data_IF_341241085196
#
_entry.id   IF_341241085196
#
_cell.length_a   1.000
_cell.length_b   1.000
_cell.length_c   1.000
_cell.angle_alpha   90.00
_cell.angle_beta   90.00
_cell.angle_gamma   90.00
#
_symmetry.space_group_name_H-M   'P 1'
#
loop_
_entity.id
_entity.type
_entity.pdbx_description
1 polymer ?
#
# COMPACT_ATOMS: atom_id res chain seq x y z
N UNK A 1 -17.19 49.41 -15.97
CA UNK A 1 -16.01 49.35 -15.39
C UNK A 1 -15.93 48.68 -14.24
N UNK A 2 -16.48 47.25 -14.42
CA UNK A 2 -16.90 46.54 -12.83
C UNK A 2 -16.61 45.28 -13.70
N UNK A 3 -15.48 44.49 -13.73
CA UNK A 3 -15.58 42.89 -13.53
C UNK A 3 -15.15 42.34 -12.07
N UNK A 4 -15.84 41.72 -11.45
CA UNK A 4 -15.73 40.97 -10.13
C UNK A 4 -15.29 40.08 -10.43
N UNK A 5 -13.65 39.81 -9.77
CA UNK A 5 -13.02 38.58 -9.98
C UNK A 5 -13.89 37.89 -9.01
N UNK A 6 -14.53 36.89 -9.07
CA UNK A 6 -15.23 36.00 -7.90
C UNK A 6 -14.42 35.44 -7.32
N UNK A 7 -13.81 35.72 -6.08
CA UNK A 7 -12.83 35.33 -4.78
C UNK A 7 -13.78 33.50 -5.10
N UNK A 8 -12.89 32.43 -5.89
CA UNK A 8 -12.71 30.98 -5.05
C UNK A 8 -12.30 30.34 -4.22
N UNK A 9 -12.48 30.71 -2.57
CA UNK A 9 -11.96 30.45 -1.37
C UNK A 9 -11.45 28.85 -1.26
N UNK A 10 -10.29 29.20 -1.32
CA UNK A 10 -9.51 27.25 -0.83
C UNK A 10 -8.31 27.99 -0.24
N UNK A 11 -8.08 28.13 0.92
CA UNK A 11 -6.91 28.19 1.34
C UNK A 11 -5.80 27.25 1.64
N UNK A 12 -5.17 26.89 0.08
CA UNK A 12 -4.21 26.15 0.14
C UNK A 12 -3.15 27.26 0.03
N UNK A 13 -1.57 27.37 0.60
CA UNK A 13 -0.65 27.64 0.13
C UNK A 13 -0.35 27.43 -0.64
N UNK A 14 -0.72 27.80 -2.35
CA UNK A 14 -0.28 27.05 -3.37
C UNK A 14 1.25 28.41 -3.79
N UNK A 15 2.38 27.58 -3.32
CA UNK A 15 3.70 28.14 -3.98
C UNK A 15 3.27 27.35 -5.49
N UNK A 16 2.94 28.40 -6.29
CA UNK A 16 2.62 28.14 -7.63
C UNK A 16 4.00 28.20 -8.35
N UNK A 17 4.64 27.22 -8.58
CA UNK A 17 6.17 27.02 -9.20
C UNK A 17 6.04 27.85 -11.02
N UNK A 18 7.16 28.36 -10.63
CA UNK A 18 7.32 29.74 -12.64
C UNK A 18 6.84 29.17 -13.97
N UNK A 19 7.10 27.15 -13.85
CA UNK A 19 6.72 26.78 -14.41
C UNK A 19 5.39 26.33 -14.74
N UNK A 20 4.68 26.30 -14.10
CA UNK A 20 3.04 26.06 -13.86
C UNK A 20 2.03 27.02 -14.70
N UNK A 21 3.38 28.77 -14.13
CA UNK A 21 2.57 30.07 -14.94
C UNK A 21 3.01 30.19 -16.27
N UNK A 22 3.97 29.67 -16.54
CA UNK A 22 4.78 30.21 -17.75
C UNK A 22 4.48 28.78 -19.09
N UNK A 23 4.21 27.47 -18.82
CA UNK A 23 4.06 26.58 -19.47
C UNK A 23 2.83 25.82 -18.87
N UNK A 24 1.68 25.90 -18.23
CA UNK A 24 0.17 25.01 -17.89
C UNK A 24 0.64 23.63 -18.55
N UNK A 25 0.67 22.77 -18.43
CA UNK A 25 0.56 21.45 -19.23
C UNK A 25 -0.67 20.42 -18.48
N UNK A 26 -1.50 20.89 -17.90
CA UNK A 26 -2.56 20.20 -17.34
C UNK A 26 -3.80 20.42 -18.66
N UNK A 27 -3.55 21.02 -19.33
CA UNK A 27 -5.10 20.43 -20.06
C UNK A 27 -4.46 20.11 -21.71
N UNK A 28 -3.48 19.56 -21.76
CA UNK A 28 -2.95 18.69 -22.53
C UNK A 28 -2.63 17.23 -22.37
N UNK A 29 -3.65 16.71 -23.41
CA UNK A 29 -3.55 15.25 -22.92
C UNK A 29 -2.52 14.65 -23.72
N UNK A 30 -1.70 14.18 -23.59
CA UNK A 30 -0.10 13.53 -24.08
C UNK A 30 -0.46 12.05 -24.90
N UNK A 31 -0.48 11.66 -25.92
CA UNK A 31 -0.03 10.63 -26.42
C UNK A 31 0.28 9.37 -25.80
N UNK A 32 1.09 9.36 -24.83
CA UNK A 32 1.98 8.89 -23.99
C UNK A 32 0.81 8.45 -22.87
N UNK A 33 0.06 9.11 -22.03
CA UNK A 33 -0.72 8.97 -21.12
C UNK A 33 -2.18 8.61 -21.75
N UNK A 34 -2.46 9.10 -22.96
CA UNK A 34 -3.59 7.83 -24.01
C UNK A 34 -3.13 6.51 -23.95
N UNK A 35 -1.64 6.04 -24.38
CA UNK A 35 -1.10 4.91 -24.68
C UNK A 35 -1.07 3.99 -23.02
N UNK A 36 -0.55 4.50 -22.30
CA UNK A 36 -0.44 3.98 -21.13
C UNK A 36 -1.79 3.68 -20.36
N UNK A 37 -3.06 4.69 -20.40
CA UNK A 37 -4.27 4.65 -20.11
C UNK A 37 -5.11 3.04 -20.48
N UNK A 38 -4.57 3.00 -22.14
CA UNK A 38 -5.14 1.79 -22.97
C UNK A 38 -4.57 0.84 -22.81
N UNK A 39 -3.30 0.52 -22.49
CA UNK A 39 -2.52 -0.34 -22.65
C UNK A 39 -1.69 -0.70 -23.80
N UNK A 40 -1.76 0.37 -24.39
CA UNK A 40 -1.37 0.18 -26.06
C UNK A 40 0.08 -0.53 -26.26
N UNK A 41 -0.30 -1.38 -27.59
CA UNK A 41 1.63 -1.67 -27.77
C UNK A 41 2.39 -2.73 -26.69
N UNK A 42 1.07 -3.17 -25.90
CA UNK A 42 2.15 -4.10 -24.78
C UNK A 42 1.58 -5.82 -25.31
N UNK A 43 2.85 -6.02 -25.70
CA UNK A 43 3.15 -7.82 -26.18
C UNK A 43 2.80 -8.54 -24.35
N UNK A 44 2.28 -10.04 -24.47
CA UNK A 44 1.91 -10.42 -23.21
C UNK A 44 3.60 -11.02 -23.24
N UNK A 45 3.48 -11.87 -21.94
CA UNK A 45 4.99 -11.99 -21.71
C UNK A 45 5.63 -13.33 -22.45
N UNK A 46 6.62 -13.08 -22.31
CA UNK A 46 7.05 -15.29 -23.44
C UNK A 46 7.06 -16.12 -22.55
N UNK A 47 7.68 -15.88 -21.81
CA UNK A 47 7.35 -17.06 -20.32
C UNK A 47 6.50 -17.13 -19.15
N UNK A 48 5.39 -18.23 -18.83
CA UNK A 48 4.59 -17.87 -17.74
C UNK A 48 5.71 -17.94 -16.50
N UNK A 49 5.10 -17.26 -15.42
CA UNK A 49 5.47 -17.19 -13.97
C UNK A 49 6.45 -16.16 -13.97
N UNK A 50 6.58 -15.21 -14.84
CA UNK A 50 7.76 -14.27 -14.56
C UNK A 50 7.04 -13.12 -13.71
N UNK A 51 8.25 -12.65 -12.86
CA UNK A 51 7.97 -11.35 -11.95
C UNK A 51 7.45 -10.36 -12.24
N UNK A 52 6.36 -9.56 -12.31
CA UNK A 52 5.72 -8.13 -12.57
C UNK A 52 5.77 -7.23 -11.13
N UNK A 53 6.86 -7.60 -10.46
CA UNK A 53 6.77 -6.81 -9.38
C UNK A 53 7.51 -5.12 -9.70
N UNK A 54 8.37 -4.65 -10.63
CA UNK A 54 8.21 -3.38 -11.46
C UNK A 54 7.03 -2.59 -12.25
N UNK A 55 6.09 -3.95 -12.70
CA UNK A 55 5.14 -3.66 -13.75
C UNK A 55 4.25 -2.73 -12.92
N UNK A 56 2.97 -1.89 -13.82
CA UNK A 56 2.01 -0.70 -13.38
C UNK A 56 1.38 -2.07 -13.02
N UNK A 57 -0.06 -2.00 -12.49
CA UNK A 57 -1.29 -2.54 -11.92
C UNK A 57 -1.90 -2.51 -13.22
N UNK A 58 -2.57 -3.68 -13.54
CA UNK A 58 -3.78 -3.84 -14.91
C UNK A 58 -4.99 -2.94 -14.66
N UNK A 59 -5.52 -2.07 -15.18
CA UNK A 59 -6.66 -1.27 -14.85
C UNK A 59 -7.82 -2.36 -14.88
N UNK A 60 -7.30 -3.13 -16.56
CA UNK A 60 -8.26 -3.76 -17.44
C UNK A 60 -8.74 -5.16 -16.18
N UNK A 61 -7.70 -5.45 -15.00
CA UNK A 61 -7.50 -6.44 -14.10
C UNK A 61 -8.94 -5.97 -13.56
N UNK A 62 -8.72 -5.11 -12.76
CA UNK A 62 -9.35 -4.54 -11.57
C UNK A 62 -10.78 -4.24 -12.20
N UNK A 63 -11.23 -3.64 -13.52
CA UNK A 63 -12.79 -3.75 -14.19
C UNK A 63 -12.99 -5.23 -14.31
N UNK A 64 -12.20 -6.17 -14.28
CA UNK A 64 -12.73 -7.52 -14.69
C UNK A 64 -12.72 -8.13 -16.19
N UNK A 65 -11.60 -7.27 -16.96
CA UNK A 65 -11.81 -6.86 -18.75
C UNK A 65 -10.80 -7.49 -19.52
N UNK A 66 -9.59 -7.97 -18.29
CA UNK A 66 -8.19 -8.59 -19.03
C UNK A 66 -8.58 -9.91 -19.65
N UNK A 67 -8.06 -9.76 -20.58
CA UNK A 67 -8.28 -10.62 -21.49
C UNK A 67 -6.57 -11.89 -21.31
N UNK A 68 -5.98 -11.28 -21.31
CA UNK A 68 -3.95 -11.78 -21.15
C UNK A 68 -3.90 -12.95 -20.19
N UNK A 69 -4.89 -13.02 -18.76
CA UNK A 69 -4.53 -13.75 -17.80
C UNK A 69 -3.04 -13.83 -17.18
N UNK A 70 -2.39 -15.11 -17.34
CA UNK A 70 -1.64 -14.53 -16.34
C UNK A 70 -0.25 -14.38 -17.26
N UNK A 71 -0.18 -14.34 -18.52
CA UNK A 71 0.71 -14.19 -19.79
C UNK A 71 0.78 -12.35 -19.52
N UNK A 72 -0.35 -11.82 -18.70
CA UNK A 72 -0.30 -10.19 -19.20
C UNK A 72 0.90 -9.37 -17.89
N UNK A 73 1.47 -8.52 -18.99
CA UNK A 73 2.62 -7.72 -18.46
C UNK A 73 2.48 -6.95 -17.57
N UNK A 74 1.24 -6.68 -17.17
CA UNK A 74 0.88 -5.69 -15.66
C UNK A 74 0.25 -6.78 -14.92
N UNK A 75 0.66 -6.43 -13.50
CA UNK A 75 0.32 -7.14 -12.44
C UNK A 75 -1.06 -7.06 -11.96
N UNK A 76 -1.16 -8.24 -11.43
CA UNK A 76 -2.72 -8.22 -11.01
C UNK A 76 -2.74 -8.31 -9.86
N UNK A 77 -3.51 -7.77 -8.94
CA UNK A 77 -3.81 -7.53 -7.60
C UNK A 77 -4.86 -8.25 -6.88
N UNK A 78 -4.90 -9.41 -6.38
CA UNK A 78 -5.91 -9.98 -5.46
C UNK A 78 -5.82 -9.44 -4.25
N UNK A 79 -7.28 -8.98 -3.63
CA UNK A 79 -7.76 -8.11 -2.89
C UNK A 79 -7.19 -8.08 -1.27
N UNK A 80 -6.57 -9.40 -0.91
CA UNK A 80 -6.72 -10.32 0.74
C UNK A 80 -5.42 -9.93 1.38
N UNK A 81 -4.24 -9.37 1.23
CA UNK A 81 -2.97 -9.43 1.94
C UNK A 81 -2.68 -8.14 2.68
N UNK A 82 -2.27 -9.03 4.32
CA UNK A 82 -2.53 -7.94 4.89
C UNK A 82 -0.79 -7.75 5.09
N UNK A 83 0.37 -8.30 5.21
CA UNK A 83 1.65 -8.13 5.57
C UNK A 83 2.40 -8.19 4.12
N UNK A 84 3.53 -7.13 4.22
CA UNK A 84 4.59 -6.83 3.84
C UNK A 84 5.23 -8.37 3.19
N UNK A 85 5.73 -8.88 1.55
CA UNK A 85 6.31 -9.96 2.07
C UNK A 85 8.07 -9.41 2.09
N UNK A 86 8.85 -10.36 3.31
CA UNK A 86 10.12 -9.69 3.40
C UNK A 86 11.07 -10.66 1.86
N UNK A 87 10.35 -11.30 0.90
CA UNK A 87 11.35 -11.39 0.09
C UNK A 87 10.68 -10.46 -1.36
N UNK A 88 10.33 -10.10 -1.64
CA UNK A 88 9.90 -8.75 -2.70
C UNK A 88 10.69 -7.50 -1.73
N UNK A 89 10.97 -7.07 -0.93
CA UNK A 89 11.31 -6.36 -0.12
C UNK A 89 13.35 -6.34 -0.62
N UNK A 90 13.42 -7.65 -0.73
CA UNK A 90 14.95 -7.59 -1.70
C UNK A 90 15.04 -7.91 -2.97
N UNK A 91 13.68 -7.92 -3.63
CA UNK A 91 13.93 -8.30 -4.94
C UNK A 91 13.73 -9.66 -5.37
N UNK A 92 13.91 -10.72 -4.92
CA UNK A 92 13.90 -11.91 -4.58
C UNK A 92 12.40 -12.88 -4.56
N UNK A 93 11.09 -12.08 -4.73
CA UNK A 93 10.08 -13.14 -4.57
C UNK A 93 9.93 -14.05 -5.88
N UNK A 94 9.70 -15.08 -6.01
CA UNK A 94 9.36 -15.57 -7.09
C UNK A 94 7.97 -15.86 -7.31
N UNK A 95 7.35 -15.60 -6.29
CA UNK A 95 5.97 -15.98 -6.27
C UNK A 95 5.05 -15.30 -7.38
N UNK A 96 5.90 -13.94 -7.71
CA UNK A 96 5.33 -12.52 -8.42
C UNK A 96 3.51 -12.24 -7.88
N UNK A 97 3.05 -11.91 -8.76
CA UNK A 97 1.31 -11.81 -8.49
C UNK A 97 0.73 -12.92 -7.49
N UNK A 98 1.30 -14.08 -7.86
CA UNK A 98 0.30 -15.38 -7.13
C UNK A 98 1.04 -15.12 -5.70
N UNK A 99 2.25 -14.12 -5.01
CA UNK A 99 2.37 -13.90 -3.43
C UNK A 99 0.91 -13.98 -2.35
N UNK A 100 1.14 -14.75 -1.62
CA UNK A 100 0.00 -14.61 -0.30
C UNK A 100 0.95 -13.57 0.24
N UNK A 101 1.78 -13.00 0.37
CA UNK A 101 2.26 -11.53 0.81
C UNK A 101 2.17 -9.82 -0.08
N UNK A 102 1.79 -9.25 0.22
CA UNK A 102 1.71 -7.91 -0.05
C UNK A 102 3.20 -7.21 -0.86
N UNK A 103 3.18 -7.18 -1.49
CA UNK A 103 4.10 -6.20 -2.75
C UNK A 103 4.07 -5.10 -2.91
N UNK A 104 4.07 -4.03 -1.61
CA UNK A 104 3.77 -2.70 -1.42
C UNK A 104 4.77 -2.44 -0.18
N UNK A 105 4.89 -1.18 -0.32
CA UNK A 105 5.64 -0.34 0.80
C UNK A 105 5.47 0.04 1.74
N UNK A 106 4.71 -0.74 2.77
CA UNK A 106 4.11 0.12 4.02
C UNK A 106 4.43 -0.32 5.27
N UNK A 107 5.03 0.67 6.16
CA UNK A 107 5.42 0.48 7.29
C UNK A 107 4.81 -0.16 7.94
N UNK A 108 2.95 0.38 8.07
CA UNK A 108 2.27 -0.31 8.65
C UNK A 108 1.62 -1.78 8.93
N UNK A 109 2.32 -2.22 7.89
CA UNK A 109 2.35 -3.43 7.25
C UNK A 109 3.15 -4.52 7.61
N UNK A 110 4.18 -3.80 7.97
CA UNK A 110 6.15 -4.75 7.94
C UNK A 110 5.38 -6.01 9.00
N UNK A 111 5.88 -7.26 8.95
CA UNK A 111 5.95 -7.78 9.74
C UNK A 111 6.87 -7.74 10.75
N UNK A 112 6.70 -8.68 12.05
CA UNK A 112 7.33 -7.83 13.10
C UNK A 112 8.61 -8.97 13.10
N UNK A 113 9.46 -7.98 13.85
CA UNK A 113 11.08 -8.25 14.02
C UNK A 113 11.32 -9.26 14.72
N UNK A 114 11.53 -10.68 14.33
CA UNK A 114 11.89 -11.78 14.69
C UNK A 114 12.81 -11.69 15.85
N UNK A 115 14.09 -10.59 15.94
CA UNK A 115 15.24 -10.71 16.99
C UNK A 115 14.30 -9.99 18.25
N UNK A 116 14.22 -8.54 17.68
CA UNK A 116 13.44 -8.32 19.18
C UNK A 116 11.99 -8.77 19.57
N UNK A 117 11.20 -9.72 19.06
CA UNK A 117 10.18 -10.31 19.56
C UNK A 117 10.67 -11.61 20.48
N UNK A 118 12.47 -12.31 19.87
CA UNK A 118 12.34 -12.88 21.13
C UNK A 118 13.48 -12.90 21.88
N UNK A 119 14.37 -12.10 21.76
CA UNK A 119 15.12 -11.67 22.59
C UNK A 119 15.11 -10.31 23.87
N UNK A 120 14.18 -9.56 22.93
CA UNK A 120 13.88 -8.33 23.34
C UNK A 120 14.71 -6.69 22.70
N UNK A 121 15.75 -7.50 21.75
CA UNK A 121 16.73 -6.63 21.43
C UNK A 121 16.87 -6.85 19.95
N UNK A 122 17.21 -5.56 19.40
CA UNK A 122 17.10 -5.62 17.83
C UNK A 122 18.65 -4.89 17.41
N UNK A 123 19.83 -5.93 16.77
CA UNK A 123 21.29 -5.27 16.54
C UNK A 123 20.91 -3.79 15.25
N UNK A 124 19.94 -4.14 14.36
CA UNK A 124 19.71 -3.37 12.98
C UNK A 124 18.99 -2.05 14.29
N UNK A 125 19.86 -0.74 14.00
CA UNK A 125 19.27 0.59 14.42
C UNK A 125 17.95 1.27 13.57
N UNK A 126 18.56 0.94 12.05
CA UNK A 126 17.44 1.33 11.17
C UNK A 126 16.61 -0.32 11.07
N UNK A 127 15.63 -0.74 12.03
CA UNK A 127 15.42 -2.08 11.11
C UNK A 127 14.18 -1.68 11.30
N UNK A 128 13.40 -2.28 9.50
CA UNK A 128 12.31 -2.17 8.85
C UNK A 128 11.00 -2.81 9.26
N UNK A 129 11.73 -4.06 10.18
CA UNK A 129 10.54 -4.95 10.59
C UNK A 129 9.85 -4.11 11.93
N UNK A 130 8.62 -4.44 12.52
CA UNK A 130 7.80 -3.54 13.64
C UNK A 130 8.63 -4.72 14.86
N UNK A 131 8.71 -3.33 15.90
CA UNK A 131 9.34 -3.69 17.00
C UNK A 131 8.41 -3.84 17.90
N UNK A 132 7.66 -4.68 18.59
CA UNK A 132 6.31 -4.95 19.22
C UNK A 132 7.24 -5.75 20.67
N UNK A 133 6.75 -4.79 21.83
CA UNK A 133 7.30 -5.06 23.48
C UNK A 133 6.09 -6.42 23.65
N UNK A 134 6.63 -7.53 23.71
CA UNK A 134 5.82 -8.85 24.31
C UNK A 134 4.78 -8.50 25.52
N UNK A 135 5.21 -7.43 26.22
CA UNK A 135 4.06 -6.93 27.22
C UNK A 135 2.82 -6.15 26.59
N UNK A 136 3.14 -5.64 25.90
CA UNK A 136 2.26 -4.72 24.98
C UNK A 136 1.38 -6.02 24.00
N UNK A 137 1.86 -7.06 23.51
CA UNK A 137 1.16 -8.18 22.16
C UNK A 137 -0.08 -8.51 23.49
N UNK A 138 -0.70 -8.03 22.94
CA UNK A 138 -2.45 -8.25 23.30
C UNK A 138 -2.21 -9.74 22.72
N UNK A 139 -2.60 -10.60 23.01
CA UNK A 139 -3.24 -11.76 22.60
C UNK A 139 -4.70 -12.16 22.41
N UNK A 140 -4.76 -12.25 21.18
CA UNK A 140 -6.44 -13.16 20.95
C UNK A 140 -7.06 -13.94 21.88
N UNK A 141 -8.38 -13.77 22.21
CA UNK A 141 -8.84 -14.33 23.80
C UNK A 141 -9.46 -15.26 22.58
N UNK A 142 -9.18 -16.72 22.68
CA UNK A 142 -9.77 -17.87 22.02
C UNK A 142 -11.37 -17.95 22.51
N UNK A 143 -11.69 -17.51 23.40
CA UNK A 143 -13.18 -16.97 23.86
C UNK A 143 -13.70 -16.10 23.30
N UNK A 144 -13.39 -15.14 23.06
CA UNK A 144 -14.01 -13.71 23.03
C UNK A 144 -14.34 -14.01 21.16
N UNK A 145 -13.64 -14.79 20.43
CA UNK A 145 -13.87 -14.74 19.21
C UNK A 145 -15.18 -15.85 18.75
N UNK A 146 -14.93 -17.00 19.80
CA UNK A 146 -16.03 -17.82 19.67
C UNK A 146 -17.28 -17.04 20.69
N UNK A 147 -17.68 -15.94 20.94
CA UNK A 147 -18.39 -15.52 21.50
C UNK A 147 -18.86 -15.66 22.86
N UNK A 148 -18.17 -16.53 23.75
CA UNK A 148 -18.22 -17.19 24.89
C UNK A 148 -17.63 -16.51 25.79
N UNK A 149 -16.53 -15.64 26.05
CA UNK A 149 -16.21 -14.65 26.54
C UNK A 149 -16.65 -14.05 27.82
N UNK A 150 -16.76 -14.88 29.17
CA UNK A 150 -17.22 -14.06 30.40
C UNK A 150 -17.24 -13.10 30.64
N UNK A 151 -15.74 -12.31 30.18
CA UNK A 151 -15.23 -10.47 30.28
C UNK A 151 -15.91 -9.77 29.06
N UNK A 152 -17.08 -10.42 28.06
CA UNK A 152 -17.21 -9.68 27.30
C UNK A 152 -16.25 -8.58 26.82
N UNK A 153 -17.34 -7.52 26.31
CA UNK A 153 -16.61 -6.48 25.50
C UNK A 153 -16.10 -5.21 26.60
N UNK A 154 -15.34 -5.58 27.94
CA UNK A 154 -14.43 -4.96 28.73
C UNK A 154 -12.95 -4.92 28.81
N UNK A 155 -12.47 -5.43 27.54
CA UNK A 155 -11.12 -5.86 27.44
C UNK A 155 -11.32 -4.80 25.67
N UNK A 156 -12.37 -4.17 25.32
CA UNK A 156 -12.22 -3.11 24.03
C UNK A 156 -12.14 -1.93 24.83
N UNK A 157 -12.32 -1.13 25.75
CA UNK A 157 -12.16 0.25 26.16
C UNK A 157 -10.55 0.65 26.70
N UNK A 158 -9.98 -0.83 27.09
CA UNK A 158 -8.26 -0.20 27.00
C UNK A 158 -7.67 -0.20 26.10
N UNK A 159 -8.17 -0.60 24.88
CA UNK A 159 -7.75 -0.55 23.63
C UNK A 159 -7.92 0.67 22.56
N UNK A 160 -8.37 2.03 23.35
CA UNK A 160 -8.54 3.03 22.42
C UNK A 160 -7.99 4.56 22.62
N UNK A 161 -7.01 3.81 24.00
CA UNK A 161 -6.55 5.51 24.45
C UNK A 161 -4.82 5.31 23.90
N UNK A 162 -4.11 4.26 23.50
CA UNK A 162 -2.85 4.26 22.80
C UNK A 162 -2.96 4.69 21.26
N UNK A 163 -3.90 4.80 20.57
CA UNK A 163 -4.23 5.74 19.19
C UNK A 163 -4.34 7.12 19.62
N UNK A 164 -4.46 7.43 20.80
CA UNK A 164 -4.17 9.19 20.67
C UNK A 164 -3.00 9.68 21.33
N UNK A 165 -1.59 9.05 22.11
CA UNK A 165 -0.74 9.17 22.91
C UNK A 165 0.58 9.08 20.77
N UNK A 166 -0.08 9.58 19.93
CA UNK A 166 0.77 10.03 19.09
C UNK A 166 0.68 11.58 18.42
N UNK A 167 0.67 12.72 19.83
CA UNK A 167 0.86 13.88 19.68
C UNK A 167 1.52 14.57 20.77
N UNK A 168 2.41 14.44 21.25
CA UNK A 168 3.58 15.30 21.86
C UNK A 168 5.15 15.14 21.55
#
# INVERSE_FOLDING_TARGET
NNCVLRQLSFGKNIIINMQEIVAPVDGIKFEIEVALELQKGTQTLPFPGMDKSGAAICTYFLTSVCNKGSACPFRHIKGDRTVVCKHWLRGLCKKGDDCEFLHEFDMSKMPECFFFSKFGQCSNKECPFLHIDPKNKVRDCPWYDRGFCRHGKLVFDLYFEHSLIKQV
#
